data_IF_074706727990
#
_entry.id   IF_074706727990
#
_cell.length_a   1.000
_cell.length_b   1.000
_cell.length_c   1.000
_cell.angle_alpha   90.00
_cell.angle_beta   90.00
_cell.angle_gamma   90.00
#
_symmetry.space_group_name_H-M   'P 1'
#
loop_
_entity.id
_entity.type
_entity.pdbx_description
1 polymer ?
#
# COMPACT_ATOMS: atom_id res chain seq x y z
N UNK A 1 -87.44 23.29 -19.08
CA UNK A 1 -86.88 24.62 -19.36
C UNK A 1 -86.66 25.62 -18.08
N UNK A 2 -85.59 25.97 -17.76
CA UNK A 2 -84.89 26.73 -16.39
C UNK A 2 -84.91 25.76 -15.47
N UNK A 3 -84.75 26.14 -14.13
CA UNK A 3 -82.91 26.03 -13.64
C UNK A 3 -83.30 26.52 -12.41
N UNK A 4 -81.99 26.01 -11.56
CA UNK A 4 -81.50 25.93 -10.30
C UNK A 4 -82.63 26.04 -9.10
N UNK A 5 -82.12 25.93 -7.69
CA UNK A 5 -80.80 26.18 -6.81
C UNK A 5 -81.16 25.03 -5.81
N UNK A 6 -80.58 25.01 -4.75
CA UNK A 6 -79.38 25.50 -3.91
C UNK A 6 -78.46 24.36 -3.56
N UNK A 7 -77.74 24.40 -2.37
CA UNK A 7 -76.40 23.60 -1.52
C UNK A 7 -76.16 23.62 -0.33
N UNK A 8 -76.77 22.78 0.80
CA UNK A 8 -76.26 22.70 2.46
C UNK A 8 -75.74 21.11 2.45
N UNK A 9 -74.76 21.00 2.78
CA UNK A 9 -73.68 21.23 4.52
C UNK A 9 -74.37 20.41 5.19
N UNK A 10 -73.47 19.49 5.24
CA UNK A 10 -73.87 18.59 6.86
C UNK A 10 -71.95 18.12 7.29
N UNK A 11 -71.59 17.69 8.31
CA UNK A 11 -70.64 18.21 8.74
C UNK A 11 -69.61 16.50 9.08
N UNK A 12 -68.03 16.75 8.50
CA UNK A 12 -67.00 15.05 9.01
C UNK A 12 -67.24 14.58 10.20
N UNK A 13 -66.74 13.36 10.18
CA UNK A 13 -66.40 12.54 11.07
C UNK A 13 -65.09 11.79 9.96
N UNK A 14 -63.81 12.05 10.62
CA UNK A 14 -62.88 11.17 10.08
C UNK A 14 -62.13 9.88 11.18
N UNK A 15 -62.38 8.67 10.44
CA UNK A 15 -61.05 7.63 11.02
C UNK A 15 -60.00 7.56 10.12
N UNK A 16 -58.50 8.39 10.70
CA UNK A 16 -57.32 7.91 10.02
C UNK A 16 -56.51 6.55 10.98
N UNK A 17 -56.94 5.40 9.62
CA UNK A 17 -56.15 3.71 10.70
C UNK A 17 -54.59 4.72 10.46
N UNK A 18 -54.14 4.34 11.34
CA UNK A 18 -52.22 4.70 11.72
C UNK A 18 -51.49 3.16 10.79
N UNK A 19 -51.16 3.66 9.48
CA UNK A 19 -49.69 2.52 9.14
C UNK A 19 -48.75 2.56 9.59
N UNK A 20 -48.46 1.36 10.94
CA UNK A 20 -47.12 1.48 11.59
C UNK A 20 -46.09 1.66 10.53
N UNK A 21 -45.16 2.51 10.18
CA UNK A 21 -43.89 2.15 9.31
C UNK A 21 -42.76 1.75 10.96
N UNK A 22 -42.59 0.57 10.17
CA UNK A 22 -41.14 -0.10 10.46
C UNK A 22 -39.98 0.65 9.93
N UNK A 23 -39.23 1.64 10.56
CA UNK A 23 -38.21 2.32 10.57
C UNK A 23 -37.09 1.73 10.83
N UNK A 24 -36.72 0.63 9.64
CA UNK A 24 -35.62 -0.06 10.01
C UNK A 24 -34.28 1.13 9.79
N UNK A 25 -33.77 1.79 10.44
CA UNK A 25 -32.33 2.25 10.53
C UNK A 25 -31.54 2.10 10.01
N UNK A 26 -31.79 2.13 8.51
CA UNK A 26 -30.03 2.11 7.69
C UNK A 26 -29.13 2.85 8.85
N UNK A 27 -28.40 2.34 9.02
CA UNK A 27 -26.81 2.41 9.94
C UNK A 27 -25.72 3.09 8.48
N UNK A 28 -25.99 4.42 8.52
CA UNK A 28 -25.10 4.87 6.96
C UNK A 28 -23.86 4.42 7.41
N UNK A 29 -23.45 3.56 6.36
CA UNK A 29 -22.15 3.16 6.34
C UNK A 29 -21.03 4.14 6.02
N UNK A 30 -20.41 4.81 7.19
CA UNK A 30 -19.50 5.92 7.26
C UNK A 30 -18.74 5.52 5.73
N UNK A 31 -18.33 6.10 4.58
CA UNK A 31 -17.48 5.87 3.89
C UNK A 31 -15.90 5.46 4.46
N UNK A 32 -15.76 5.78 5.53
CA UNK A 32 -13.72 5.76 5.79
C UNK A 32 -13.73 3.97 6.53
N UNK A 33 -15.31 3.27 6.99
CA UNK A 33 -15.29 1.64 7.43
C UNK A 33 -15.18 0.92 6.10
N UNK A 34 -16.23 1.36 5.05
CA UNK A 34 -16.17 0.59 3.54
C UNK A 34 -15.01 0.47 2.92
N UNK A 35 -13.57 1.61 3.48
CA UNK A 35 -12.21 1.81 2.71
C UNK A 35 -11.35 1.43 3.54
N UNK A 36 -11.81 0.52 4.78
CA UNK A 36 -10.67 -0.05 5.31
C UNK A 36 -10.84 -1.47 5.30
N UNK A 37 -12.82 -2.16 4.46
CA UNK A 37 -13.15 -3.56 4.30
C UNK A 37 -11.90 -3.88 3.23
N UNK A 38 -11.88 -2.98 2.61
CA UNK A 38 -11.11 -3.44 1.25
C UNK A 38 -9.64 -3.36 1.40
N UNK A 39 -8.89 -3.28 2.43
CA UNK A 39 -7.23 -3.49 2.53
C UNK A 39 -7.24 -4.87 3.39
N UNK A 40 -8.34 -5.25 4.76
CA UNK A 40 -8.44 -6.07 5.15
C UNK A 40 -9.06 -7.28 3.98
N UNK A 41 -10.12 -7.24 3.22
CA UNK A 41 -10.52 -8.33 2.42
C UNK A 41 -9.47 -8.64 0.98
N UNK A 42 -8.63 -7.59 0.80
CA UNK A 42 -7.50 -7.70 -0.47
C UNK A 42 -6.45 -8.70 0.35
N UNK A 43 -5.63 -8.20 1.97
CA UNK A 43 -4.95 -9.30 2.35
C UNK A 43 -5.41 -10.34 2.62
N UNK A 44 -6.62 -10.30 3.15
CA UNK A 44 -7.23 -12.07 3.37
C UNK A 44 -7.47 -13.15 1.61
N UNK A 45 -7.42 -12.51 0.64
CA UNK A 45 -7.40 -13.01 -0.07
C UNK A 45 -6.02 -13.16 -1.08
N UNK A 46 -4.76 -12.42 -0.30
CA UNK A 46 -3.43 -12.43 -0.37
C UNK A 46 -3.10 -13.82 0.30
N UNK A 47 -3.80 -13.92 2.13
CA UNK A 47 -3.04 -14.71 2.74
C UNK A 47 -3.89 -15.80 1.90
N UNK A 48 -4.96 -16.17 1.80
CA UNK A 48 -5.92 -17.32 1.20
C UNK A 48 -5.06 -17.99 0.07
N UNK A 49 -4.45 -16.86 -1.22
CA UNK A 49 -3.49 -17.07 -2.37
C UNK A 49 -2.29 -17.75 -1.69
N UNK A 50 -2.12 -17.77 -0.76
CA UNK A 50 -0.22 -18.04 0.13
C UNK A 50 -0.36 -19.05 0.63
N UNK A 51 -2.13 -19.94 0.88
CA UNK A 51 -2.10 -20.30 1.46
C UNK A 51 -1.10 -20.76 3.11
N UNK A 52 -2.14 -18.97 3.63
CA UNK A 52 -2.42 -18.80 5.04
C UNK A 52 -3.72 -18.93 5.86
N UNK A 53 -4.55 -18.53 4.43
CA UNK A 53 -5.75 -18.73 5.03
C UNK A 53 -6.64 -19.88 3.98
N UNK A 54 -8.00 -19.69 4.16
CA UNK A 54 -8.51 -20.52 3.26
C UNK A 54 -9.73 -19.37 2.29
N UNK A 55 -10.13 -19.86 1.15
CA UNK A 55 -10.86 -18.97 0.52
C UNK A 55 -12.14 -18.46 1.13
N UNK A 56 -12.61 -19.25 2.01
CA UNK A 56 -13.97 -19.57 2.36
C UNK A 56 -13.63 -18.52 3.54
N UNK A 57 -12.21 -17.96 3.92
CA UNK A 57 -12.29 -17.48 5.60
C UNK A 57 -12.23 -15.95 4.41
N UNK A 58 -12.43 -15.16 3.93
CA UNK A 58 -12.35 -14.05 3.30
C UNK A 58 -13.85 -13.09 3.34
N UNK A 59 -13.51 -12.81 4.50
CA UNK A 59 -14.99 -12.22 5.22
C UNK A 59 -15.07 -10.28 4.88
N UNK A 60 -13.35 -10.22 4.90
CA UNK A 60 -13.10 -8.85 4.77
C UNK A 60 -13.07 -8.37 6.60
N UNK A 61 -12.74 -8.92 7.28
CA UNK A 61 -12.97 -9.36 8.96
C UNK A 61 -11.73 -9.24 9.59
N UNK A 62 -10.82 -8.31 10.44
CA UNK A 62 -9.80 -8.73 11.22
C UNK A 62 -9.91 -9.51 12.02
N UNK A 63 -10.10 -10.55 11.90
CA UNK A 63 -10.03 -11.31 13.30
C UNK A 63 -9.17 -12.22 13.47
N UNK A 64 -9.22 -13.59 14.47
CA UNK A 64 -8.18 -14.39 14.80
C UNK A 64 -8.01 -14.60 13.55
N UNK A 65 -8.63 -15.68 12.94
CA UNK A 65 -8.15 -16.12 12.06
C UNK A 65 -7.25 -15.44 10.80
N UNK A 66 -7.65 -14.10 10.71
CA UNK A 66 -6.37 -12.84 9.62
C UNK A 66 -5.46 -13.18 10.62
N UNK A 67 -5.30 -12.67 12.16
CA UNK A 67 -4.34 -12.55 12.78
C UNK A 67 -3.35 -13.80 13.38
N UNK A 68 -3.80 -14.73 13.17
CA UNK A 68 -2.71 -16.40 12.87
C UNK A 68 -2.33 -16.36 11.78
N UNK A 69 -3.19 -16.20 10.52
CA UNK A 69 -2.56 -16.22 9.43
C UNK A 69 -1.45 -15.02 8.97
N UNK A 70 -1.50 -14.33 9.73
CA UNK A 70 -0.80 -13.02 9.19
C UNK A 70 0.50 -13.49 9.90
N UNK A 71 0.46 -13.78 11.21
CA UNK A 71 1.39 -14.29 12.29
C UNK A 71 2.15 -15.33 11.91
N UNK A 72 2.07 -16.48 11.03
CA UNK A 72 2.05 -17.57 10.26
C UNK A 72 3.15 -16.93 9.36
N UNK A 73 2.79 -16.12 8.10
CA UNK A 73 3.39 -15.65 7.24
C UNK A 73 4.30 -14.62 7.83
N UNK A 74 4.10 -14.04 8.39
CA UNK A 74 5.37 -13.22 9.06
C UNK A 74 6.57 -13.86 9.73
N UNK A 75 6.35 -15.03 10.59
CA UNK A 75 7.19 -16.28 10.88
C UNK A 75 8.03 -17.12 9.75
N UNK A 76 7.15 -17.52 8.45
CA UNK A 76 7.58 -17.92 7.30
C UNK A 76 8.47 -17.06 6.79
N UNK A 77 8.10 -15.34 6.53
CA UNK A 77 8.92 -14.68 5.55
C UNK A 77 10.30 -14.12 6.47
N UNK A 78 10.31 -14.18 8.20
CA UNK A 78 11.34 -13.10 8.88
C UNK A 78 11.23 -12.06 9.13
N UNK A 79 9.84 -11.70 9.46
CA UNK A 79 9.46 -10.28 9.77
C UNK A 79 9.28 -10.23 11.26
N UNK A 80 8.45 -8.83 11.12
CA UNK A 80 8.39 -8.84 12.78
C UNK A 80 6.70 -9.83 12.73
N UNK A 81 7.31 -10.26 13.86
CA UNK A 81 5.74 -11.39 14.02
C UNK A 81 4.95 -10.60 15.31
N UNK A 82 4.12 -9.48 14.65
CA UNK A 82 3.28 -8.83 15.58
C UNK A 82 1.37 -9.00 15.29
N UNK A 83 1.21 -10.14 14.16
CA UNK A 83 0.34 -10.49 14.03
C UNK A 83 -0.77 -9.58 13.47
N UNK A 84 0.02 -8.30 12.90
CA UNK A 84 -0.47 -7.00 12.11
C UNK A 84 -0.29 -6.90 11.15
N UNK A 85 -1.21 -6.44 10.25
CA UNK A 85 -1.55 -5.86 8.43
C UNK A 85 -0.55 -5.12 8.43
N UNK A 86 0.91 -4.65 8.77
CA UNK A 86 1.46 -3.92 8.47
C UNK A 86 2.33 -3.45 7.37
N UNK A 87 3.13 -2.39 6.65
CA UNK A 87 3.51 -2.56 5.49
C UNK A 87 4.72 -3.31 5.16
N UNK A 88 5.24 -3.33 6.27
CA UNK A 88 6.31 -4.76 6.01
C UNK A 88 5.77 -6.38 5.49
N UNK A 89 4.91 -6.25 6.22
CA UNK A 89 3.98 -7.35 5.95
C UNK A 89 3.22 -7.55 4.18
N UNK A 90 2.34 -6.42 4.01
CA UNK A 90 1.90 -6.21 2.88
C UNK A 90 3.09 -5.76 1.69
N UNK A 91 4.09 -5.42 2.03
CA UNK A 91 5.46 -5.17 0.75
C UNK A 91 6.16 -7.00 0.30
N UNK A 92 6.30 -7.58 1.49
CA UNK A 92 6.67 -9.03 1.21
C UNK A 92 5.80 -9.75 0.70
N UNK A 93 4.73 -9.63 1.11
CA UNK A 93 3.20 -10.68 0.81
C UNK A 93 3.34 -10.25 -0.55
N UNK A 94 2.78 -8.99 -1.05
CA UNK A 94 2.52 -8.46 -2.74
C UNK A 94 4.45 -9.02 -3.44
N UNK A 95 5.23 -8.69 -2.89
CA UNK A 95 6.58 -9.27 -3.46
C UNK A 95 6.43 -11.44 -3.32
N UNK A 96 5.62 -11.89 -2.53
CA UNK A 96 5.77 -13.51 -3.39
C UNK A 96 4.47 -13.86 -4.02
N UNK A 97 3.06 -12.57 -3.80
CA UNK A 97 2.23 -12.69 -5.11
C UNK A 97 2.72 -12.35 -6.25
N UNK A 98 3.35 -12.00 -6.54
CA UNK A 98 4.21 -11.35 -7.59
C UNK A 98 5.11 -12.24 -8.59
N UNK A 99 5.48 -13.20 -7.45
CA UNK A 99 6.31 -14.25 -7.67
C UNK A 99 5.71 -15.29 -8.28
N UNK A 100 4.86 -15.34 -7.83
CA UNK A 100 3.33 -16.87 -7.68
C UNK A 100 2.87 -16.04 -9.54
N UNK A 101 1.70 -15.33 -9.67
CA UNK A 101 1.80 -14.82 -10.72
C UNK A 101 2.66 -15.05 -11.79
N UNK A 102 4.14 -14.48 -11.44
CA UNK A 102 5.39 -14.61 -13.45
C UNK A 102 5.17 -15.95 -13.26
N UNK A 103 5.65 -16.91 -12.19
CA UNK A 103 5.49 -18.33 -12.58
C UNK A 103 3.88 -18.64 -13.24
N UNK A 104 2.89 -18.24 -12.71
CA UNK A 104 1.66 -18.87 -13.47
C UNK A 104 1.60 -18.29 -14.60
N UNK A 105 2.20 -17.07 -15.19
CA UNK A 105 2.11 -16.25 -16.29
C UNK A 105 1.12 -15.46 -16.43
N UNK A 106 0.47 -15.04 -15.34
CA UNK A 106 -0.13 -13.82 -15.09
C UNK A 106 0.31 -12.45 -15.02
N UNK A 107 -0.71 -11.40 -15.06
CA UNK A 107 -0.66 -10.29 -14.64
C UNK A 107 -0.06 -10.29 -13.45
N UNK A 108 1.33 -9.13 -13.23
CA UNK A 108 1.86 -9.31 -12.05
C UNK A 108 1.39 -7.76 -11.45
N UNK A 109 0.53 -7.86 -10.75
CA UNK A 109 0.05 -6.44 -10.03
C UNK A 109 -0.02 -6.56 -8.33
N UNK A 110 0.25 -7.83 -7.95
CA UNK A 110 0.94 -8.07 -6.56
C UNK A 110 -0.01 -8.29 -5.98
N UNK A 111 -1.36 -8.44 -6.13
CA UNK A 111 -2.99 -8.61 -5.48
C UNK A 111 -3.14 -10.54 -6.59
N UNK A 112 -3.56 -11.18 -5.04
CA UNK A 112 -4.25 -12.34 -5.25
C UNK A 112 -5.62 -12.18 -5.27
N UNK A 113 -6.36 -12.87 -6.73
CA UNK A 113 -7.59 -12.74 -6.44
C UNK A 113 -7.92 -13.33 -7.55
N UNK A 114 -9.63 -13.64 -7.99
CA UNK A 114 -9.92 -14.37 -8.98
C UNK A 114 -9.06 -14.99 -10.02
N UNK A 115 -8.58 -14.18 -10.80
CA UNK A 115 -7.52 -13.97 -12.05
C UNK A 115 -6.29 -15.17 -11.86
N UNK A 116 -5.74 -14.53 -10.88
CA UNK A 116 -4.51 -15.28 -10.03
C UNK A 116 -4.65 -16.69 -9.71
N UNK A 117 -5.84 -16.97 -8.79
CA UNK A 117 -6.15 -18.11 -8.32
C UNK A 117 -6.86 -19.35 -9.57
N UNK A 118 -7.58 -18.71 -11.12
CA UNK A 118 -7.38 -19.49 -12.00
C UNK A 118 -6.19 -19.80 -12.79
N UNK A 119 -5.41 -18.70 -12.54
CA UNK A 119 -4.12 -18.89 -13.13
C UNK A 119 -3.32 -19.68 -12.74
N UNK A 120 -3.65 -20.07 -11.09
CA UNK A 120 -2.49 -20.84 -9.89
C UNK A 120 -3.53 -22.34 -10.48
N UNK A 121 -4.71 -22.53 -10.71
CA UNK A 121 -5.50 -23.72 -10.88
C UNK A 121 -4.54 -24.66 -12.13
N UNK A 122 -4.60 -23.42 -13.42
CA UNK A 122 -4.40 -24.15 -14.77
C UNK A 122 -3.06 -24.26 -14.68
N UNK A 123 -1.74 -23.71 -13.60
CA UNK A 123 -0.53 -24.08 -13.21
C UNK A 123 -0.48 -25.73 -12.76
N UNK A 124 -1.24 -25.74 -11.95
CA UNK A 124 -1.09 -26.69 -10.91
C UNK A 124 -1.90 -27.83 -11.79
N UNK A 125 -2.71 -28.04 -12.87
CA UNK A 125 -3.55 -28.84 -13.76
C UNK A 125 -2.01 -29.20 -14.40
N UNK A 126 -1.34 -28.20 -15.57
CA UNK A 126 -0.31 -28.59 -15.99
C UNK A 126 1.08 -29.29 -14.97
N UNK A 127 1.15 -29.09 -14.25
CA UNK A 127 2.20 -29.71 -13.06
C UNK A 127 1.36 -30.81 -12.56
N UNK A 128 0.55 -31.56 -12.67
CA UNK A 128 -0.08 -32.74 -12.22
C UNK A 128 0.08 -32.38 -10.39
N UNK A 129 -0.26 -31.18 -9.18
CA UNK A 129 -0.43 -30.80 -8.48
C UNK A 129 -2.34 -30.68 -8.16
N UNK A 130 -2.75 -30.45 -6.82
CA UNK A 130 -3.95 -30.47 -6.60
C UNK A 130 -4.45 -28.86 -7.22
N UNK A 131 -5.93 -29.12 -7.81
CA UNK A 131 -5.83 -27.64 -8.57
C UNK A 131 -6.76 -26.72 -6.98
N UNK A 132 -5.88 -26.59 -6.41
CA UNK A 132 -6.80 -25.54 -5.33
C UNK A 132 -6.92 -24.30 -5.50
N UNK A 133 -6.33 -23.73 -6.33
CA UNK A 133 -5.57 -22.57 -6.46
C UNK A 133 -4.91 -22.04 -5.74
N UNK A 134 -4.29 -22.04 -4.40
CA UNK A 134 -3.41 -21.60 -3.66
C UNK A 134 -2.19 -22.42 -3.84
N UNK A 135 -1.20 -21.07 -3.93
CA UNK A 135 0.11 -21.00 -4.01
C UNK A 135 0.68 -22.02 -2.20
N UNK A 136 0.21 -23.24 -2.05
CA UNK A 136 0.53 -23.81 -1.31
C UNK A 136 1.74 -24.55 -1.13
N UNK A 137 2.28 -25.29 -0.19
CA UNK A 137 4.18 -25.60 0.01
C UNK A 137 4.79 -25.83 -0.93
N UNK A 138 3.43 -26.94 -1.76
CA UNK A 138 4.25 -28.18 -2.78
C UNK A 138 4.23 -27.28 -4.30
N UNK A 139 3.34 -26.82 -4.15
CA UNK A 139 2.80 -25.09 -5.33
C UNK A 139 4.42 -24.38 -5.37
N UNK A 140 4.37 -24.04 -4.31
CA UNK A 140 5.44 -22.88 -4.60
C UNK A 140 7.01 -23.65 -4.88
N UNK A 141 7.15 -24.74 -4.10
CA UNK A 141 7.98 -25.48 -4.20
C UNK A 141 8.63 -25.98 -5.78
N UNK A 142 7.31 -26.48 -6.47
CA UNK A 142 6.86 -26.44 -8.24
C UNK A 142 7.23 -25.39 -8.81
N UNK A 143 7.62 -24.56 -8.41
CA UNK A 143 7.05 -22.83 -8.91
C UNK A 143 8.90 -22.51 -8.60
N UNK A 144 9.41 -23.34 -7.75
CA UNK A 144 10.69 -22.76 -7.52
C UNK A 144 10.82 -21.34 -6.53
N UNK A 145 9.67 -20.99 -5.49
CA UNK A 145 9.95 -20.04 -5.05
C UNK A 145 9.68 -20.44 -3.40
N UNK A 146 11.08 -19.69 -2.71
CA UNK A 146 11.28 -19.88 -1.71
C UNK A 146 9.86 -19.42 -0.12
N UNK A 147 8.96 -20.32 -0.05
CA UNK A 147 8.16 -20.09 0.92
C UNK A 147 8.83 -19.60 2.40
N UNK A 148 10.07 -20.58 2.39
CA UNK A 148 10.21 -19.96 4.11
C UNK A 148 11.48 -19.11 4.01
N UNK A 149 11.76 -18.41 4.34
CA UNK A 149 13.10 -17.57 4.29
C UNK A 149 13.81 -18.12 5.21
N UNK A 150 15.10 -18.66 4.56
CA UNK A 150 15.93 -19.15 5.54
C UNK A 150 17.45 -19.45 4.92
N UNK A 151 18.71 -18.90 5.85
CA UNK A 151 18.44 -18.78 7.27
C UNK A 151 17.81 -17.26 7.65
N UNK A 152 16.69 -17.02 8.56
CA UNK A 152 16.00 -16.08 8.94
C UNK A 152 16.93 -15.19 9.90
N UNK A 153 17.39 -13.98 9.14
CA UNK A 153 18.50 -13.11 9.47
C UNK A 153 17.73 -11.80 8.78
N UNK A 154 17.68 -10.97 9.87
CA UNK A 154 17.33 -9.89 9.43
C UNK A 154 18.68 -9.06 8.61
N UNK A 155 18.74 -8.28 8.08
CA UNK A 155 19.48 -7.13 7.19
C UNK A 155 20.43 -6.17 8.51
N UNK A 156 21.68 -6.81 8.30
CA UNK A 156 22.77 -5.72 8.99
C UNK A 156 22.23 -3.88 8.66
N UNK A 157 22.30 -2.93 9.44
CA UNK A 157 22.68 -1.23 8.54
C UNK A 157 22.98 -1.10 7.66
N UNK A 158 23.95 -1.78 7.34
CA UNK A 158 24.66 -1.30 5.92
C UNK A 158 23.91 -2.05 4.63
N UNK A 159 23.74 -3.26 4.95
CA UNK A 159 22.59 -4.27 4.30
C UNK A 159 21.16 -3.20 3.52
N UNK A 160 20.39 -2.85 4.67
CA UNK A 160 19.42 -2.55 4.42
C UNK A 160 19.55 -0.89 3.96
N UNK A 161 20.73 -0.45 4.08
CA UNK A 161 21.31 0.92 3.31
C UNK A 161 21.73 0.12 1.68
N UNK A 162 22.37 -0.67 1.47
CA UNK A 162 22.24 -1.07 -0.04
C UNK A 162 21.33 -1.52 -0.51
N UNK A 163 19.89 -2.44 0.33
CA UNK A 163 18.57 -2.11 -0.67
C UNK A 163 17.98 -1.22 -0.68
N UNK A 164 18.00 -0.18 -0.04
CA UNK A 164 17.51 1.15 -0.26
C UNK A 164 17.81 1.70 -1.76
N UNK A 165 19.06 1.93 -1.41
CA UNK A 165 19.52 2.81 -2.75
C UNK A 165 19.68 1.40 -3.97
N UNK A 166 19.52 -0.02 -4.11
CA UNK A 166 19.15 -0.61 -5.10
C UNK A 166 17.58 -0.35 -5.72
N UNK A 167 16.41 -0.49 -4.86
CA UNK A 167 15.49 -0.24 -4.84
C UNK A 167 14.79 1.47 -5.23
N UNK A 168 15.27 2.22 -5.13
CA UNK A 168 15.42 3.65 -5.44
C UNK A 168 15.71 3.53 -7.06
N UNK A 169 16.81 3.24 -7.25
CA UNK A 169 17.36 3.19 -8.31
C UNK A 169 16.42 2.53 -9.37
N UNK A 170 16.24 1.37 -8.69
CA UNK A 170 15.42 0.23 -9.99
C UNK A 170 13.89 1.02 -10.31
N UNK A 171 13.09 1.47 -9.20
CA UNK A 171 11.87 2.21 -9.57
C UNK A 171 12.19 3.14 -10.03
N UNK A 172 13.12 4.02 -10.11
CA UNK A 172 13.42 5.63 -11.09
C UNK A 172 13.59 4.81 -12.20
N UNK A 173 14.38 3.97 -12.64
CA UNK A 173 14.23 3.20 -13.57
C UNK A 173 13.02 2.81 -14.52
N UNK A 174 11.95 2.38 -13.45
CA UNK A 174 10.69 1.27 -13.80
C UNK A 174 10.02 2.28 -14.06
N UNK A 175 9.98 2.22 -15.27
CA UNK A 175 8.54 3.11 -16.57
C UNK A 175 6.92 2.73 -15.99
N UNK A 176 7.12 1.53 -15.62
CA UNK A 176 5.47 1.32 -14.94
C UNK A 176 5.06 1.84 -13.37
N UNK A 177 6.15 2.17 -12.79
CA UNK A 177 5.67 2.98 -11.26
C UNK A 177 6.93 4.08 -11.14
N UNK A 178 7.57 4.80 -12.11
CA UNK A 178 7.94 6.03 -11.91
C UNK A 178 7.49 7.19 -12.00
N UNK A 179 6.35 7.52 -12.53
CA UNK A 179 5.41 8.48 -12.77
C UNK A 179 3.55 8.20 -12.70
N UNK A 180 2.90 9.63 -11.92
CA UNK A 180 1.56 9.24 -11.73
C UNK A 180 0.67 8.56 -13.56
N UNK A 181 0.27 7.13 -13.02
CA UNK A 181 -0.87 7.08 -13.71
C UNK A 181 -1.88 6.76 -13.54
N UNK A 182 -3.18 7.09 -14.19
CA UNK A 182 -4.82 6.67 -14.16
C UNK A 182 -5.27 8.03 -13.53
N UNK A 183 -4.56 9.26 -13.38
CA UNK A 183 -5.35 10.76 -12.73
C UNK A 183 -3.90 11.01 -12.25
N UNK A 184 -4.69 12.43 -11.32
CA UNK A 184 -3.50 13.61 -10.78
C UNK A 184 -3.26 12.62 -9.32
N UNK A 185 -2.04 12.88 -9.03
CA UNK A 185 -1.46 12.20 -7.28
C UNK A 185 -1.49 10.89 -7.79
N UNK A 186 -1.93 10.36 -8.19
CA UNK A 186 -2.40 8.41 -8.70
C UNK A 186 -0.76 7.72 -9.16
N UNK A 187 -0.53 7.03 -8.20
CA UNK A 187 0.72 6.22 -7.92
C UNK A 187 0.34 4.90 -7.23
N UNK A 188 1.93 4.18 -7.81
CA UNK A 188 2.45 3.13 -7.46
C UNK A 188 1.99 2.55 -5.61
N UNK A 189 3.05 3.58 -5.01
CA UNK A 189 3.78 3.29 -3.92
C UNK A 189 2.28 4.02 -2.70
N UNK A 190 1.51 4.93 -2.98
CA UNK A 190 0.15 5.34 -2.34
C UNK A 190 -0.79 3.79 -2.12
N UNK A 191 -0.74 3.53 -3.55
CA UNK A 191 -1.10 2.16 -3.44
C UNK A 191 -0.87 0.88 -2.52
N UNK A 192 0.71 0.78 -3.14
CA UNK A 192 1.06 0.08 -2.10
C UNK A 192 0.99 -0.27 -0.64
N UNK A 193 1.13 0.97 -0.50
CA UNK A 193 1.10 1.48 1.32
C UNK A 193 -0.53 1.19 1.71
N UNK A 194 -1.50 1.11 0.90
CA UNK A 194 -2.91 1.20 1.27
C UNK A 194 -3.41 2.48 1.64
N UNK A 195 -2.60 3.64 1.23
CA UNK A 195 -3.23 5.26 1.72
C UNK A 195 -3.59 5.82 0.97
N UNK A 196 -3.74 7.14 0.78
CA UNK A 196 -4.78 8.03 0.04
C UNK A 196 -5.99 7.44 -0.29
N UNK A 197 -6.93 7.83 -1.09
CA UNK A 197 -8.22 8.07 -1.56
C UNK A 197 -7.84 7.21 -2.89
N UNK A 198 -9.24 5.98 -3.20
CA UNK A 198 -9.51 5.67 -4.47
C UNK A 198 -9.88 6.56 -5.46
N UNK A 199 -9.94 6.28 -6.86
CA UNK A 199 -10.74 7.26 -8.38
C UNK A 199 -9.46 7.22 -9.23
N UNK A 200 -8.41 6.67 -9.41
CA UNK A 200 -7.76 6.23 -10.29
C UNK A 200 -8.30 5.19 -11.40
N UNK A 201 -8.21 5.56 -12.92
CA UNK A 201 -8.61 5.02 -13.68
C UNK A 201 -7.95 3.92 -14.00
N UNK A 202 -6.85 3.38 -13.23
CA UNK A 202 -6.54 2.01 -13.13
C UNK A 202 -6.20 1.44 -11.70
N UNK A 203 -7.41 1.62 -11.09
CA UNK A 203 -7.33 1.28 -9.51
C UNK A 203 -6.62 1.72 -8.39
N UNK A 204 -5.52 2.48 -8.99
CA UNK A 204 -4.43 2.83 -8.10
C UNK A 204 -5.52 4.00 -6.98
N UNK A 205 -4.19 4.66 -6.13
CA UNK A 205 -5.04 5.65 -4.97
C UNK A 205 -4.28 7.06 -5.23
N UNK A 206 -4.66 7.85 -4.99
CA UNK A 206 -4.58 9.33 -5.36
C UNK A 206 -4.13 9.76 -3.49
N UNK A 207 -2.78 10.19 -2.92
CA UNK A 207 -2.46 11.49 -2.31
C UNK A 207 -1.01 11.37 -2.78
N UNK A 208 -0.58 12.65 -2.16
CA UNK A 208 1.14 13.33 -2.54
C UNK A 208 1.81 11.99 -1.95
N UNK A 209 2.48 12.07 -2.98
CA UNK A 209 3.24 10.40 -2.34
C UNK A 209 4.97 10.68 -2.37
N UNK A 210 5.86 12.00 -2.45
CA UNK A 210 7.02 12.04 -1.68
C UNK A 210 7.05 11.39 -0.52
N UNK A 211 6.49 11.03 0.19
CA UNK A 211 6.55 10.32 1.42
C UNK A 211 6.21 9.08 1.58
N UNK A 212 5.52 8.96 0.86
CA UNK A 212 5.02 7.53 0.52
C UNK A 212 6.35 6.81 -0.37
N UNK A 213 7.04 7.19 -1.29
CA UNK A 213 8.07 6.82 -1.96
C UNK A 213 8.87 6.37 -1.00
N UNK A 214 9.49 7.46 -0.27
CA UNK A 214 10.54 6.86 1.02
C UNK A 214 10.10 5.99 1.85
N UNK A 215 8.82 5.98 2.70
CA UNK A 215 8.35 5.19 3.17
C UNK A 215 8.45 3.76 2.65
N UNK A 216 7.71 3.38 1.69
CA UNK A 216 7.64 2.39 1.06
C UNK A 216 8.97 1.84 0.50
N UNK A 217 9.89 2.61 0.08
CA UNK A 217 11.75 2.04 -0.55
C UNK A 217 12.08 1.63 1.16
N UNK A 218 11.82 2.33 2.36
CA UNK A 218 12.57 2.00 3.31
C UNK A 218 12.43 0.31 4.13
N UNK A 219 10.57 0.33 3.39
CA UNK A 219 10.07 -0.87 4.16
C UNK A 219 10.23 -1.58 3.51
N UNK A 220 10.68 -2.04 2.16
CA UNK A 220 10.72 -3.05 1.10
C UNK A 220 12.53 -3.39 1.70
N UNK A 221 12.87 -2.44 2.03
CA UNK A 221 14.85 -2.95 2.66
C UNK A 221 14.69 -3.60 3.94
N UNK A 222 13.73 -3.54 4.59
CA UNK A 222 13.28 -3.89 6.13
C UNK A 222 13.92 -3.04 7.01
N UNK A 223 13.70 -1.77 6.75
CA UNK A 223 13.73 -0.45 7.99
C UNK A 223 12.33 -0.53 8.73
N UNK A 224 12.35 -0.19 10.08
CA UNK A 224 11.61 0.22 10.52
C UNK A 224 10.98 2.04 10.33
N UNK A 225 9.82 2.02 9.87
CA UNK A 225 9.38 3.16 9.36
C UNK A 225 7.48 3.28 10.38
N UNK A 226 7.60 2.62 11.46
CA UNK A 226 6.80 3.29 12.31
C UNK A 226 6.81 5.26 12.74
N UNK A 227 5.58 5.50 12.92
CA UNK A 227 5.33 6.76 12.82
C UNK A 227 5.46 7.83 11.45
N UNK A 228 5.73 7.18 10.20
CA UNK A 228 6.21 8.01 9.49
C UNK A 228 4.48 7.67 8.15
N UNK A 229 4.39 8.34 7.91
CA UNK A 229 3.21 8.82 6.96
C UNK A 229 3.11 9.57 5.62
N UNK A 230 2.37 9.81 4.91
CA UNK A 230 2.20 10.83 3.42
C UNK A 230 2.66 12.69 3.52
N UNK A 231 2.61 12.89 4.77
CA UNK A 231 3.34 14.36 5.22
C UNK A 231 5.10 13.87 5.45
N UNK A 232 5.64 14.94 4.49
CA UNK A 232 7.20 15.26 4.47
C UNK A 232 7.68 15.53 5.34
N UNK A 233 6.68 16.10 6.65
CA UNK A 233 7.50 16.06 7.72
C UNK A 233 7.66 15.02 9.11
N UNK A 234 6.88 13.71 8.60
CA UNK A 234 7.03 12.86 9.37
C UNK A 234 8.13 11.99 9.44
N UNK A 235 9.15 12.49 8.57
CA UNK A 235 10.82 11.60 7.97
C UNK A 235 11.35 12.72 9.22
N UNK A 236 11.44 14.06 9.48
CA UNK A 236 11.87 14.70 10.35
C UNK A 236 11.14 14.25 11.70
N UNK A 237 10.29 13.90 11.88
CA UNK A 237 9.77 14.11 13.25
C UNK A 237 9.85 12.07 13.82
N UNK A 238 9.89 11.37 13.00
CA UNK A 238 10.60 9.88 12.86
C UNK A 238 11.95 10.03 13.21
N UNK A 239 12.91 10.77 12.29
CA UNK A 239 14.40 10.96 12.76
C UNK A 239 14.34 11.64 14.14
N UNK A 240 14.17 12.58 15.09
CA UNK A 240 13.96 12.96 15.96
C UNK A 240 13.62 12.00 17.02
N UNK A 241 12.74 10.79 16.67
CA UNK A 241 11.93 10.14 17.55
C UNK A 241 12.84 8.70 17.70
N UNK A 242 13.59 8.52 16.56
CA UNK A 242 14.34 7.36 16.41
C UNK A 242 16.06 7.96 16.88
N UNK A 243 16.44 9.38 17.05
CA UNK A 243 17.30 9.59 17.54
C UNK A 243 18.36 9.85 16.15
N UNK A 244 18.15 9.90 14.75
CA UNK A 244 18.60 9.55 13.61
C UNK A 244 18.85 11.05 12.69
N UNK A 245 17.82 11.95 13.47
CA UNK A 245 17.71 13.44 12.68
C UNK A 245 19.07 14.67 13.03
N UNK A 246 19.29 14.66 11.77
CA UNK A 246 21.04 15.32 11.72
C UNK A 246 21.06 16.61 10.64
N UNK A 247 21.31 17.62 10.63
CA UNK A 247 21.39 18.56 9.61
C UNK A 247 23.25 18.17 9.21
N UNK A 248 24.07 17.56 9.06
CA UNK A 248 24.90 17.52 8.34
C UNK A 248 25.49 16.14 8.40
N UNK A 249 26.54 16.25 7.39
CA UNK A 249 26.87 14.56 7.11
C UNK A 249 25.73 13.67 6.09
N UNK A 250 25.16 14.08 5.37
CA UNK A 250 23.91 13.82 4.30
C UNK A 250 24.95 12.13 4.30
N UNK A 251 24.09 10.96 4.32
CA UNK A 251 24.90 9.32 4.11
C UNK A 251 23.91 9.00 2.97
N UNK A 252 23.83 8.26 1.54
CA UNK A 252 23.21 7.33 1.26
C UNK A 252 22.36 6.88 2.09
N UNK A 253 21.01 6.53 1.81
CA UNK A 253 20.19 5.68 2.21
C UNK A 253 18.91 6.96 3.68
N UNK A 254 19.78 8.01 3.75
CA UNK A 254 19.29 9.16 4.31
C UNK A 254 17.99 9.86 3.48
N UNK A 255 16.71 10.04 4.16
CA UNK A 255 15.60 10.85 4.09
C UNK A 255 16.46 12.42 4.01
N UNK A 256 16.59 12.81 2.94
CA UNK A 256 16.33 14.37 3.04
C UNK A 256 15.10 14.62 2.90
N UNK A 257 14.99 15.56 3.77
CA UNK A 257 13.69 17.07 3.72
C UNK A 257 14.12 17.96 3.48
N UNK A 258 12.73 18.99 3.08
CA UNK A 258 12.63 20.13 2.17
C UNK A 258 11.29 21.11 3.07
N UNK A 259 12.15 21.89 3.70
CA UNK A 259 11.08 23.27 4.37
C UNK A 259 10.08 23.54 3.37
N UNK A 260 9.70 23.48 2.04
CA UNK A 260 8.85 23.64 1.47
C UNK A 260 7.73 22.38 1.47
N UNK A 261 8.08 21.38 2.40
CA UNK A 261 6.98 20.32 2.77
C UNK A 261 7.27 19.04 1.36
N UNK A 262 8.52 18.47 1.59
CA UNK A 262 9.25 17.16 -0.01
C UNK A 262 10.22 16.82 0.49
N UNK A 263 10.49 15.47 0.21
CA UNK A 263 11.38 14.46 0.78
C UNK A 263 11.74 13.76 -0.15
N UNK A 264 12.75 13.10 0.08
CA UNK A 264 13.62 11.98 -1.13
C UNK A 264 14.32 11.51 -0.34
N UNK A 265 15.02 10.39 -1.34
CA UNK A 265 16.28 9.50 -0.68
C UNK A 265 17.54 10.02 -1.22
N UNK A 266 18.54 10.02 -0.01
CA UNK A 266 19.65 10.35 -0.88
C UNK A 266 20.59 9.56 -1.50
N UNK A 267 20.94 9.47 -2.34
CA UNK A 267 22.01 7.98 -3.28
C UNK A 267 23.17 8.05 -2.94
N UNK A 268 23.55 9.60 -3.27
CA UNK A 268 25.18 9.78 -2.94
C UNK A 268 25.36 11.66 -2.15
N UNK A 269 26.38 11.64 -1.95
CA UNK A 269 26.26 12.56 -0.71
C UNK A 269 28.28 13.59 -1.08
N UNK A 270 28.43 14.66 -1.56
CA UNK A 270 29.84 15.31 -1.12
C UNK A 270 29.57 16.30 -0.36
N UNK A 271 30.82 17.22 -0.21
CA UNK A 271 31.06 18.33 0.72
C UNK A 271 30.13 19.82 0.30
N UNK A 272 29.53 19.16 -0.90
CA UNK A 272 29.27 20.62 -1.33
C UNK A 272 27.66 20.17 -2.41
N UNK A 273 27.56 19.03 -2.21
CA UNK A 273 26.17 18.48 -3.02
C UNK A 273 25.75 17.35 -2.33
N UNK A 274 24.03 16.99 -3.02
CA UNK A 274 23.42 15.66 -2.70
C UNK A 274 22.90 15.32 -3.90
N UNK A 275 22.60 14.47 -4.17
CA UNK A 275 22.35 13.60 -5.15
C UNK A 275 20.92 12.57 -4.36
N UNK A 276 19.61 12.98 -4.96
CA UNK A 276 18.64 12.20 -4.38
C UNK A 276 17.72 11.91 -5.45
N UNK A 277 16.89 10.47 -4.88
CA UNK A 277 15.75 10.09 -5.70
C UNK A 277 14.51 10.37 -4.76
N UNK A 278 13.31 10.98 -5.54
CA UNK A 278 12.46 11.57 -5.14
C UNK A 278 10.91 11.23 -6.22
N UNK A 279 10.08 10.95 -5.34
CA UNK A 279 8.63 10.93 -5.89
C UNK A 279 7.77 12.26 -5.95
N UNK A 280 7.07 12.06 -6.83
CA UNK A 280 5.94 13.52 -6.52
C UNK A 280 6.39 15.00 -6.72
N UNK A 281 7.74 14.98 -8.07
CA UNK A 281 8.71 15.87 -8.00
C UNK A 281 8.56 15.87 -9.68
N UNK A 282 9.12 17.30 -10.20
CA UNK A 282 8.71 18.08 -11.26
C UNK A 282 9.63 17.05 -12.48
N UNK A 283 8.77 16.99 -13.44
CA UNK A 283 9.45 15.94 -14.38
C UNK A 283 9.12 16.60 -15.62
N UNK A 284 10.15 16.99 -16.48
CA UNK A 284 10.78 17.53 -17.41
C UNK A 284 10.12 16.73 -18.78
N UNK A 285 9.46 15.64 -18.60
CA UNK A 285 8.69 14.92 -19.87
C UNK A 285 7.49 15.23 -19.71
N UNK A 286 6.86 15.27 -19.03
CA UNK A 286 5.25 16.19 -18.72
C UNK A 286 5.15 16.88 -18.52
N UNK A 287 5.77 18.37 -17.98
CA UNK A 287 5.60 19.29 -17.08
C UNK A 287 5.10 19.53 -15.89
N UNK A 288 4.83 19.11 -15.60
CA UNK A 288 4.08 18.27 -14.07
C UNK A 288 5.01 17.92 -12.65
N UNK A 289 4.73 17.71 -11.30
CA UNK A 289 5.21 17.32 -10.26
C UNK A 289 5.06 15.88 -10.52
N UNK A 290 4.89 14.76 -10.74
CA UNK A 290 4.14 13.85 -11.60
C UNK A 290 5.58 12.56 -11.62
N UNK A 291 6.17 12.51 -11.11
CA UNK A 291 8.00 11.83 -11.14
C UNK A 291 8.37 11.44 -10.16
N UNK A 292 8.78 10.34 -10.15
CA UNK A 292 10.00 9.75 -9.82
C UNK A 292 11.54 9.58 -10.24
N UNK A 293 12.41 11.03 -9.72
CA UNK A 293 13.43 10.99 -10.54
C UNK A 293 14.91 11.20 -9.41
N UNK A 294 16.07 10.72 -10.03
CA UNK A 294 16.66 11.39 -9.84
C UNK A 294 17.20 12.67 -9.88
N UNK A 295 17.85 13.81 -9.00
CA UNK A 295 18.02 14.98 -8.61
C UNK A 295 19.50 15.42 -7.89
N UNK A 296 20.05 16.23 -8.49
CA UNK A 296 21.02 17.03 -7.79
C UNK A 296 21.41 18.10 -7.33
N UNK A 297 21.45 18.70 -6.74
CA UNK A 297 21.07 20.17 -5.69
C UNK A 297 22.98 20.28 -4.81
N UNK A 298 22.95 21.41 -4.58
CA UNK A 298 23.87 21.91 -3.39
C UNK A 298 23.14 22.35 -2.14
N UNK A 299 24.11 21.59 -1.23
CA UNK A 299 23.91 21.57 0.49
C UNK A 299 24.36 22.61 0.69
N UNK A 300 24.13 24.20 0.30
CA UNK A 300 24.23 25.69 -0.14
C UNK A 300 23.36 25.90 0.10
N UNK A 301 21.97 24.97 -0.27
CA UNK A 301 20.47 25.98 -0.23
C UNK A 301 19.86 25.69 1.17
N UNK A 302 19.25 26.53 1.48
CA UNK A 302 18.20 27.24 2.05
C UNK A 302 17.01 26.59 2.60
N UNK A 303 16.46 25.84 1.45
CA UNK A 303 15.36 24.53 1.38
C UNK A 303 15.67 23.21 2.06
N UNK A 304 17.07 22.50 2.78
CA UNK A 304 17.54 21.64 3.17
C UNK A 304 16.84 22.03 4.63
N UNK A 305 16.12 21.51 5.25
CA UNK A 305 16.11 21.15 6.49
C UNK A 305 16.60 20.20 7.37
N UNK A 306 17.06 19.09 6.78
CA UNK A 306 17.76 17.75 7.68
C UNK A 306 17.80 16.99 6.52
N UNK A 307 18.05 15.51 7.37
CA UNK A 307 18.17 14.41 6.87
C UNK A 307 17.69 13.73 8.26
N UNK A 308 17.25 12.18 7.82
CA UNK A 308 16.87 11.34 8.93
C UNK A 308 17.72 9.97 8.56
N UNK A 309 18.72 9.39 9.08
CA UNK A 309 18.98 7.91 8.71
C UNK A 309 17.93 7.01 9.11
N UNK A 310 17.56 5.77 8.11
CA UNK A 310 16.83 4.82 8.67
C UNK A 310 17.31 3.98 9.72
N UNK A 311 16.20 3.44 10.42
CA UNK A 311 16.67 2.11 11.63
C UNK A 311 16.37 1.03 11.00
N UNK A 312 17.18 -0.25 11.19
CA UNK A 312 16.90 -1.81 11.50
C UNK A 312 15.73 -1.77 11.97
N UNK A 313 14.52 -2.41 11.65
CA UNK A 313 13.30 -2.99 12.45
C UNK A 313 14.15 -4.09 13.63
#
# INVERSE_FOLDING_TARGET
MHIRISSAWARRVGLALAAAAMTATMAAITPGQALADTDVRQTQWDLAGMAYLTFTDVDGVSGPQTTGAVSAFQTDRCLTVDGVVGPETNSELSAQVTKVQAAAGTTQDGMYGPNTEAAVKTWQAAHNLTQNGQADAATMTAMGIDRLKTPCSRPTQDEMVQQILTIAQQEAANSAHNHEIGGYNCNYYSTQLGVGSGGCSNGWRSEAWCADFVRWDWIKAGANTSGINGLASSLEDYGKAHGTWHTSNPKPGDAVYFTYGHVGIVVSATSSTITYISGNTYNPATGNDDGLLQKTISRSGTSIGGYASPVVK
#
